data_IF_811814247214
#
_entry.id   IF_811814247214
#
_cell.length_a   1.000
_cell.length_b   1.000
_cell.length_c   1.000
_cell.angle_alpha   90.00
_cell.angle_beta   90.00
_cell.angle_gamma   90.00
#
_symmetry.space_group_name_H-M   'P 1'
#
loop_
_entity.id
_entity.type
_entity.pdbx_description
1 polymer ?
#
# COMPACT_ATOMS: atom_id res chain seq x y z
N UNK A 1 -13.47 -15.81 3.38
CA UNK A 1 -13.71 -15.17 1.88
C UNK A 1 -12.09 -15.05 1.73
N UNK A 2 -12.14 -14.72 0.54
CA UNK A 2 -10.20 -13.90 -0.31
C UNK A 2 -10.73 -12.87 -0.15
N UNK A 3 -9.45 -12.27 -0.08
CA UNK A 3 -9.11 -10.77 -0.28
C UNK A 3 -7.90 -10.82 -1.42
N UNK A 4 -8.01 -9.97 -2.23
CA UNK A 4 -6.67 -9.95 -3.21
C UNK A 4 -6.35 -8.78 -3.75
N UNK A 5 -5.00 -8.31 -4.10
CA UNK A 5 -4.30 -7.09 -4.18
C UNK A 5 -3.90 -7.48 -5.52
N UNK A 6 -4.13 -6.20 -6.22
CA UNK A 6 -3.23 -6.99 -7.34
C UNK A 6 -2.90 -4.98 -8.52
N UNK A 7 -2.08 -4.94 -9.12
CA UNK A 7 -1.77 -3.78 -9.98
C UNK A 7 -1.08 -4.26 -11.22
N UNK A 8 -1.33 -3.14 -12.21
CA UNK A 8 -0.73 -3.74 -13.84
C UNK A 8 -0.39 -2.16 -14.01
N UNK A 9 0.46 -1.88 -14.68
CA UNK A 9 0.90 -0.57 -15.35
C UNK A 9 0.86 -0.68 -16.86
N UNK A 10 0.26 -0.46 -16.98
CA UNK A 10 -0.01 -0.88 -19.06
C UNK A 10 -0.95 0.97 -19.82
N UNK A 11 -0.95 1.14 -21.03
CA UNK A 11 -1.47 1.94 -21.70
C UNK A 11 -3.31 1.93 -21.62
N UNK A 12 -3.85 2.11 -20.79
CA UNK A 12 -5.10 2.36 -21.02
C UNK A 12 -5.85 3.27 -21.76
N UNK A 13 -6.71 3.52 -22.75
CA UNK A 13 -7.00 4.08 -23.90
C UNK A 13 -8.20 4.83 -23.25
N UNK A 14 -8.63 4.02 -22.64
CA UNK A 14 -10.54 4.69 -22.34
C UNK A 14 -10.28 4.46 -20.35
N UNK A 15 -9.77 4.97 -19.67
CA UNK A 15 -10.38 4.45 -18.51
C UNK A 15 -11.48 4.89 -18.06
N UNK A 16 -12.57 5.64 -18.62
CA UNK A 16 -13.90 5.70 -18.49
C UNK A 16 -14.97 4.48 -18.70
N UNK A 17 -14.52 3.58 -20.03
CA UNK A 17 -15.35 2.83 -20.51
C UNK A 17 -14.43 1.89 -19.60
N UNK A 18 -13.71 1.81 -19.28
CA UNK A 18 -12.99 0.02 -18.82
C UNK A 18 -13.41 -0.06 -16.58
N UNK A 19 -13.30 1.61 -16.36
CA UNK A 19 -14.36 1.57 -15.10
C UNK A 19 -15.51 1.27 -14.74
N UNK A 20 -16.02 1.35 -16.00
CA UNK A 20 -17.57 1.25 -15.95
C UNK A 20 -18.35 -0.31 -16.16
N UNK A 21 -17.07 -0.90 -16.95
CA UNK A 21 -17.23 -2.10 -17.59
C UNK A 21 -16.46 -3.05 -16.00
N UNK A 22 -15.98 -2.89 -15.52
CA UNK A 22 -15.04 -3.66 -14.28
C UNK A 22 -15.79 -3.13 -13.00
N UNK A 23 -16.12 -2.40 -12.90
CA UNK A 23 -17.75 -2.09 -11.51
C UNK A 23 -18.45 -2.78 -11.91
N UNK A 24 -19.56 -2.57 -12.87
CA UNK A 24 -20.56 -3.50 -13.30
C UNK A 24 -20.45 -5.11 -13.01
N UNK A 25 -19.05 -5.27 -13.81
CA UNK A 25 -18.80 -7.36 -13.07
C UNK A 25 -18.30 -7.29 -11.97
N UNK A 26 -17.90 -6.77 -11.11
CA UNK A 26 -17.22 -6.89 -9.68
C UNK A 26 -18.76 -6.76 -9.13
N UNK A 27 -19.80 -5.91 -9.35
CA UNK A 27 -21.06 -5.81 -8.60
C UNK A 27 -21.93 -6.91 -8.95
N UNK A 28 -21.89 -7.41 -9.89
CA UNK A 28 -22.60 -8.28 -10.61
C UNK A 28 -22.09 -9.69 -9.62
N UNK A 29 -20.74 -9.82 -9.65
CA UNK A 29 -20.08 -11.31 -8.92
C UNK A 29 -19.89 -10.56 -7.30
N UNK A 30 -20.76 -9.73 -6.79
CA UNK A 30 -20.95 -9.15 -5.38
C UNK A 30 -19.77 -8.98 -4.56
N UNK A 31 -18.71 -8.83 -5.49
CA UNK A 31 -17.40 -7.88 -4.61
C UNK A 31 -17.21 -6.85 -3.96
N UNK A 32 -16.31 -7.16 -2.61
CA UNK A 32 -16.16 -5.58 -2.05
C UNK A 32 -14.97 -5.60 -2.64
N UNK A 33 -14.62 -3.39 -2.54
CA UNK A 33 -13.02 -3.43 -2.63
C UNK A 33 -13.15 -2.21 -2.95
N UNK A 34 -11.68 -1.75 -3.37
CA UNK A 34 -11.23 -0.69 -4.38
C UNK A 34 -10.68 -0.60 -5.05
N UNK A 35 -11.09 -0.18 -6.64
CA UNK A 35 -10.02 -0.47 -7.76
C UNK A 35 -9.82 1.21 -8.02
N UNK A 36 -8.63 1.66 -8.17
CA UNK A 36 -8.25 2.37 -8.71
C UNK A 36 -7.73 2.40 -10.60
N UNK A 37 -8.19 3.29 -11.18
CA UNK A 37 -8.09 3.06 -12.66
C UNK A 37 -7.29 4.52 -13.32
N UNK A 38 -6.56 4.39 -14.07
CA UNK A 38 -5.72 5.59 -14.65
C UNK A 38 -5.70 4.99 -15.80
N UNK A 39 -5.10 6.10 -16.84
CA UNK A 39 -4.04 6.00 -18.11
C UNK A 39 -3.10 5.08 -18.00
N UNK A 40 -2.52 5.08 -17.09
CA UNK A 40 -1.28 4.41 -16.66
C UNK A 40 -1.59 2.98 -16.20
N UNK A 41 -2.90 2.16 -15.91
CA UNK A 41 -3.75 1.29 -15.39
C UNK A 41 -4.51 1.32 -14.65
N UNK A 42 -4.12 -0.05 -13.90
CA UNK A 42 -4.83 -0.21 -12.22
C UNK A 42 -4.11 -0.76 -11.39
N UNK A 43 -4.89 -0.29 -10.01
CA UNK A 43 -4.43 -1.04 -9.17
C UNK A 43 -5.58 -0.78 -7.96
N UNK A 44 -5.57 -2.01 -7.05
CA UNK A 44 -6.76 -2.73 -6.24
C UNK A 44 -6.83 -3.33 -5.38
N UNK A 45 -7.39 -3.24 -4.29
CA UNK A 45 -8.08 -4.83 -3.78
C UNK A 45 -9.22 -5.36 -3.76
N UNK A 46 -9.70 -6.52 -3.94
CA UNK A 46 -11.07 -7.23 -4.38
C UNK A 46 -11.59 -8.03 -3.66
N UNK A 47 -11.91 -8.10 -2.60
CA UNK A 47 -13.01 -9.28 -1.64
C UNK A 47 -14.07 -10.09 -2.24
N UNK A 48 -14.33 -11.36 -1.93
CA UNK A 48 -15.39 -12.20 -2.08
C UNK A 48 -14.94 -13.54 -1.63
N UNK A 49 -15.58 -14.30 -3.06
CA UNK A 49 -15.21 -15.85 -3.25
C UNK A 49 -14.01 -16.10 -4.39
N UNK A 50 -13.24 -16.86 -4.33
CA UNK A 50 -12.35 -17.07 -4.88
C UNK A 50 -12.71 -17.14 -6.46
N UNK A 51 -13.77 -17.94 -7.06
CA UNK A 51 -14.37 -18.17 -7.87
C UNK A 51 -14.51 -17.02 -8.57
N UNK A 52 -15.73 -15.82 -8.03
CA UNK A 52 -15.45 -14.56 -8.24
C UNK A 52 -14.41 -14.00 -8.51
N UNK A 53 -13.57 -13.46 -8.03
CA UNK A 53 -12.34 -12.83 -8.10
C UNK A 53 -11.57 -13.47 -9.57
N UNK A 54 -11.10 -14.12 -9.50
CA UNK A 54 -10.82 -15.46 -10.33
C UNK A 54 -11.50 -14.69 -12.18
N UNK A 55 -12.91 -14.88 -11.76
CA UNK A 55 -13.79 -14.44 -13.09
C UNK A 55 -13.33 -12.74 -13.52
N UNK A 56 -13.29 -11.74 -12.56
CA UNK A 56 -12.57 -10.67 -12.94
C UNK A 56 -11.12 -10.85 -13.41
N UNK A 57 -10.45 -11.20 -12.92
CA UNK A 57 -9.04 -11.25 -13.47
C UNK A 57 -9.00 -11.97 -14.54
N UNK A 58 -9.70 -13.18 -15.43
CA UNK A 58 -9.87 -13.55 -16.33
C UNK A 58 -10.26 -12.41 -17.10
N UNK A 59 -11.04 -11.79 -17.01
CA UNK A 59 -11.80 -10.91 -17.58
C UNK A 59 -11.18 -9.91 -18.32
N UNK A 60 -10.04 -9.35 -16.96
CA UNK A 60 -9.40 -8.20 -17.33
C UNK A 60 -7.98 -8.78 -18.29
N UNK A 61 -7.60 -9.90 -18.24
CA UNK A 61 -6.36 -10.81 -18.97
C UNK A 61 -7.03 -10.98 -20.64
N UNK A 62 -8.45 -11.52 -20.54
CA UNK A 62 -9.22 -11.51 -21.78
C UNK A 62 -8.89 -9.91 -22.78
N UNK A 63 -9.29 -8.27 -21.79
CA UNK A 63 -9.50 -7.59 -22.11
C UNK A 63 -8.14 -6.97 -22.85
N UNK A 64 -7.08 -7.55 -21.95
CA UNK A 64 -5.94 -6.36 -22.54
C UNK A 64 -4.91 -7.74 -23.09
N UNK A 65 -5.73 -9.04 -23.74
CA UNK A 65 -5.18 -9.88 -23.99
C UNK A 65 -3.87 -10.56 -23.66
N UNK A 66 -3.87 -10.26 -21.89
CA UNK A 66 -2.82 -11.06 -20.92
C UNK A 66 -2.22 -12.01 -21.39
N UNK A 67 -1.19 -12.93 -21.59
CA UNK A 67 -1.05 -14.30 -21.23
C UNK A 67 -0.93 -15.17 -20.12
N UNK A 68 0.00 -14.49 -19.29
CA UNK A 68 0.33 -14.64 -18.17
C UNK A 68 -0.83 -14.36 -17.05
N UNK A 69 -0.63 -14.87 -15.91
CA UNK A 69 -1.46 -14.46 -14.83
C UNK A 69 -0.98 -13.86 -14.32
N UNK A 70 -1.91 -12.52 -13.44
CA UNK A 70 -1.87 -11.23 -12.81
C UNK A 70 -1.26 -11.58 -11.82
N UNK A 71 0.00 -10.86 -12.02
CA UNK A 71 0.91 -11.09 -10.15
C UNK A 71 -0.44 -10.24 -9.24
N UNK A 72 -0.73 -11.24 -8.32
CA UNK A 72 -2.11 -10.68 -6.91
C UNK A 72 -1.82 -11.62 -6.19
N UNK A 73 -1.94 -10.92 -5.29
CA UNK A 73 -1.32 -11.23 -3.51
C UNK A 73 -2.53 -11.73 -3.01
N UNK A 74 -2.96 -13.56 -2.30
CA UNK A 74 -4.01 -13.90 -2.17
C UNK A 74 -3.92 -13.89 -0.51
N UNK A 75 -4.93 -13.37 0.01
CA UNK A 75 -5.10 -13.79 1.52
C UNK A 75 -6.38 -13.65 2.21
N UNK A 76 -6.79 -15.00 2.93
CA UNK A 76 -8.00 -15.14 3.91
C UNK A 76 -8.23 -14.28 5.31
N UNK A 77 -9.19 -14.08 4.40
CA UNK A 77 -10.64 -12.77 6.02
C UNK A 77 -11.47 -13.68 6.16
N UNK A 78 -11.73 -13.08 7.54
CA UNK A 78 -12.74 -13.73 8.72
C UNK A 78 -13.83 -13.40 8.34
N UNK A 79 -13.52 -11.45 8.04
CA UNK A 79 -14.42 -10.61 7.62
C UNK A 79 -14.13 -9.91 6.15
N UNK A 80 -15.31 -9.28 5.79
CA UNK A 80 -14.96 -8.01 4.53
C UNK A 80 -14.30 -7.43 4.87
N UNK A 81 -13.02 -6.78 4.29
CA UNK A 81 -12.22 -5.55 4.64
C UNK A 81 -12.91 -4.35 4.34
N UNK A 82 -13.65 -4.62 3.31
CA UNK A 82 -14.34 -3.23 2.50
C UNK A 82 -15.83 -3.36 2.70
N UNK A 83 -16.67 -2.80 2.77
CA UNK A 83 -17.93 -2.47 2.87
C UNK A 83 -18.74 -2.04 1.47
N UNK A 84 -18.54 -1.67 0.57
CA UNK A 84 -18.33 -1.97 -0.26
C UNK A 84 -17.95 -1.91 -2.55
N UNK A 85 -18.11 -2.56 -2.81
CA UNK A 85 -17.18 -1.88 -4.21
C UNK A 85 -16.89 -0.60 -4.60
N UNK A 86 -16.11 -0.17 -5.01
CA UNK A 86 -15.43 1.25 -6.01
C UNK A 86 -14.35 0.59 -6.66
N UNK A 87 -14.67 1.39 -8.16
CA UNK A 87 -13.99 1.68 -8.53
C UNK A 87 -13.52 2.87 -9.13
N UNK A 88 -12.75 3.75 -8.71
CA UNK A 88 -12.50 5.24 -8.75
C UNK A 88 -11.28 5.49 -10.44
N UNK A 89 -11.87 6.64 -10.97
CA UNK A 89 -10.57 7.37 -11.42
C UNK A 89 -9.35 7.97 -11.32
N UNK A 90 -8.08 8.00 -11.27
CA UNK A 90 -7.73 8.82 -10.30
C UNK A 90 -6.41 9.55 -12.04
N UNK A 91 -5.63 10.03 -11.90
CA UNK A 91 -4.42 10.46 -12.41
C UNK A 91 -3.35 9.58 -12.36
N UNK A 92 -3.16 8.86 -11.40
CA UNK A 92 -2.35 7.71 -11.58
C UNK A 92 -2.65 6.64 -10.43
N UNK A 93 -2.38 5.71 -10.51
CA UNK A 93 -2.49 4.29 -9.45
C UNK A 93 -1.59 4.32 -8.28
N UNK A 94 -0.75 4.83 -8.33
CA UNK A 94 -0.23 5.51 -7.03
C UNK A 94 0.44 6.99 -7.54
N UNK A 95 0.24 7.24 -6.53
CA UNK A 95 0.79 8.98 -7.02
C UNK A 95 2.01 9.66 -7.03
N UNK A 96 3.08 9.74 -7.41
CA UNK A 96 4.14 9.97 -7.46
C UNK A 96 4.26 11.66 -7.91
N UNK A 97 2.95 11.85 -8.53
CA UNK A 97 3.01 13.25 -9.35
C UNK A 97 3.96 13.56 -10.72
N UNK A 98 4.37 12.53 -11.19
CA UNK A 98 5.17 12.23 -12.27
C UNK A 98 4.22 11.36 -13.09
N UNK A 99 3.55 12.16 -14.16
CA UNK A 99 2.71 11.38 -14.94
C UNK A 99 3.22 10.85 -16.12
N UNK A 100 4.60 11.11 -16.37
CA UNK A 100 5.77 10.69 -17.46
C UNK A 100 6.42 9.97 -16.82
N UNK A 101 6.61 9.32 -15.86
CA UNK A 101 7.26 8.10 -15.61
C UNK A 101 6.53 6.80 -15.62
N UNK A 102 6.77 6.14 -16.88
CA UNK A 102 6.03 4.58 -17.23
C UNK A 102 6.75 3.49 -16.96
N UNK A 103 6.19 2.78 -15.72
CA UNK A 103 7.04 1.81 -15.43
C UNK A 103 7.09 0.75 -16.31
N UNK A 104 5.96 0.64 -16.75
CA UNK A 104 5.89 -0.59 -17.99
C UNK A 104 6.68 -0.58 -19.31
N UNK A 105 7.63 0.55 -19.55
CA UNK A 105 8.19 0.96 -20.36
C UNK A 105 9.39 0.75 -20.12
N UNK A 106 10.25 1.18 -18.58
CA UNK A 106 11.17 0.93 -17.90
C UNK A 106 10.91 0.90 -16.66
N UNK A 107 11.69 0.16 -16.06
CA UNK A 107 11.31 0.23 -14.77
C UNK A 107 13.19 -0.62 -14.07
N UNK A 108 13.16 -0.75 -12.23
CA UNK A 108 14.11 -1.05 -12.42
C UNK A 108 14.68 -2.93 -12.72
N UNK A 109 15.25 -3.47 -12.09
CA UNK A 109 15.46 -4.82 -12.07
C UNK A 109 14.30 -5.34 -10.86
N UNK A 110 13.80 -6.54 -11.07
CA UNK A 110 13.33 -6.85 -9.74
C UNK A 110 13.86 -8.54 -9.44
N UNK A 111 13.68 -8.48 -8.57
CA UNK A 111 15.27 -8.96 -7.12
C UNK A 111 14.00 -10.05 -5.98
N UNK A 112 13.90 -11.25 -6.59
CA UNK A 112 13.24 -12.06 -5.61
C UNK A 112 13.74 -12.19 -4.31
N UNK A 113 12.87 -12.30 -3.15
CA UNK A 113 13.54 -12.61 -1.97
C UNK A 113 14.43 -13.88 -1.57
N UNK A 114 14.15 -14.60 -2.28
CA UNK A 114 16.23 -15.24 -1.98
C UNK A 114 17.36 -14.62 -2.23
N UNK A 115 17.33 -13.80 -3.06
CA UNK A 115 18.69 -13.19 -3.72
C UNK A 115 18.47 -11.94 -3.39
N UNK A 116 17.00 -11.13 -2.57
CA UNK A 116 17.38 -9.79 -1.60
C UNK A 116 18.07 -10.02 -0.64
N UNK A 117 18.17 -10.91 0.31
CA UNK A 117 19.05 -10.84 0.98
C UNK A 117 20.50 -10.52 0.98
N UNK A 118 21.02 -10.98 -0.25
CA UNK A 118 22.22 -10.63 -0.33
C UNK A 118 22.62 -9.81 -1.02
N UNK A 119 21.55 -9.17 -1.99
CA UNK A 119 21.85 -7.61 -2.44
C UNK A 119 22.00 -6.78 -1.35
N UNK A 120 21.10 -6.60 -0.38
CA UNK A 120 21.21 -5.76 0.57
C UNK A 120 22.02 -6.22 1.73
N UNK A 121 22.58 -7.21 1.71
CA UNK A 121 24.25 -7.15 2.91
C UNK A 121 25.17 -6.66 2.30
N UNK A 122 25.51 -6.17 1.30
CA UNK A 122 26.38 -5.52 0.06
C UNK A 122 26.40 -3.43 0.86
N UNK A 123 27.22 -3.05 1.52
CA UNK A 123 27.86 -1.92 1.91
C UNK A 123 27.55 -1.13 0.72
N UNK A 124 27.85 -1.55 -0.16
CA UNK A 124 28.30 -0.42 -1.95
C UNK A 124 26.40 -0.03 -1.78
N UNK A 125 25.76 -1.07 -1.64
CA UNK A 125 24.39 -0.81 -2.10
C UNK A 125 23.12 -0.09 -1.15
N UNK A 126 22.81 0.91 -1.59
CA UNK A 126 21.62 1.74 -0.97
C UNK A 126 20.92 1.12 -0.78
N UNK A 127 20.11 0.43 0.20
CA UNK A 127 19.07 0.39 0.41
C UNK A 127 17.94 1.54 0.95
N UNK A 128 16.55 1.91 0.02
CA UNK A 128 15.96 2.82 -0.02
C UNK A 128 14.27 2.44 0.54
N UNK A 129 13.57 2.69 1.49
CA UNK A 129 12.45 2.80 1.78
C UNK A 129 11.42 3.60 1.43
N UNK A 130 11.06 3.51 -0.12
CA UNK A 130 9.63 4.06 -0.97
C UNK A 130 8.30 4.33 -0.06
N UNK A 131 8.46 4.14 1.25
CA UNK A 131 7.16 4.14 1.67
C UNK A 131 7.03 5.38 2.77
N UNK A 132 5.83 5.73 3.17
CA UNK A 132 5.83 7.13 4.00
C UNK A 132 6.45 7.00 5.17
N UNK A 133 6.98 8.05 5.69
CA UNK A 133 7.47 7.89 7.08
C UNK A 133 6.40 7.13 8.63
N UNK A 134 5.33 7.24 8.45
CA UNK A 134 4.73 6.79 9.53
C UNK A 134 4.60 4.98 9.10
N UNK A 135 4.93 4.51 7.87
CA UNK A 135 5.24 3.11 7.99
C UNK A 135 6.27 2.31 7.89
N UNK A 136 7.12 3.03 8.01
CA UNK A 136 8.83 2.91 8.08
C UNK A 136 9.15 2.95 10.21
N UNK A 137 7.93 3.54 10.50
CA UNK A 137 8.12 3.85 12.39
C UNK A 137 7.48 2.43 12.59
N UNK A 138 6.72 1.76 12.02
CA UNK A 138 6.12 0.37 11.91
C UNK A 138 7.01 -0.52 12.19
N UNK A 139 8.20 -0.60 11.31
CA UNK A 139 9.29 -1.31 10.40
C UNK A 139 9.98 -0.99 9.52
N UNK A 140 10.89 -1.45 9.38
CA UNK A 140 12.01 -1.50 7.82
C UNK A 140 12.99 -2.52 7.74
N UNK A 141 13.64 -2.40 6.77
CA UNK A 141 14.87 -3.45 6.76
C UNK A 141 16.01 -2.26 7.41
N UNK A 142 16.53 -3.36 8.64
CA UNK A 142 17.95 -2.44 8.98
C UNK A 142 18.68 -2.12 7.75
N UNK A 143 19.14 -0.50 8.31
CA UNK A 143 20.01 0.15 7.54
C UNK A 143 19.50 0.89 6.16
N UNK A 144 18.51 0.73 6.06
CA UNK A 144 17.22 0.89 5.19
C UNK A 144 17.18 2.72 5.46
N UNK A 145 17.15 3.76 3.78
CA UNK A 145 17.29 5.08 4.24
C UNK A 145 15.50 5.24 4.41
N UNK A 146 15.48 6.10 5.30
CA UNK A 146 13.97 6.98 5.20
C UNK A 146 14.29 7.79 4.28
N UNK A 147 13.30 8.15 3.17
CA UNK A 147 13.24 9.71 2.77
C UNK A 147 12.50 10.74 3.22
N UNK A 148 12.11 10.55 4.41
CA UNK A 148 11.31 11.21 5.31
C UNK A 148 9.97 11.88 4.69
N UNK A 149 9.40 11.28 3.89
CA UNK A 149 8.02 11.46 2.87
C UNK A 149 6.98 11.48 4.05
N UNK A 150 6.39 12.38 4.10
CA UNK A 150 4.90 12.07 4.68
C UNK A 150 3.87 11.50 3.85
N UNK A 151 4.41 11.60 1.93
CA UNK A 151 3.42 10.96 1.34
C UNK A 151 4.25 10.80 -0.01
N UNK A 152 4.12 9.32 -1.01
CA UNK A 152 4.79 9.05 -2.21
C UNK A 152 5.18 10.18 -3.24
N UNK A 153 4.01 11.37 -3.03
CA UNK A 153 4.56 12.76 -4.02
C UNK A 153 5.53 13.51 -3.75
N UNK A 154 6.17 13.34 -2.66
CA UNK A 154 7.85 13.93 -2.06
C UNK A 154 9.00 13.20 -2.63
N UNK A 155 8.92 12.00 -3.25
CA UNK A 155 9.79 11.02 -3.29
C UNK A 155 10.11 11.99 -4.56
N UNK A 156 10.00 12.18 -5.45
CA UNK A 156 10.63 12.57 -6.62
C UNK A 156 11.98 13.55 -5.99
N UNK A 157 11.52 14.70 -4.74
CA UNK A 157 12.60 15.48 -4.15
C UNK A 157 13.93 14.95 -3.79
N UNK A 158 13.59 14.01 -3.23
CA UNK A 158 14.51 13.00 -2.27
C UNK A 158 15.01 12.39 -3.52
N UNK A 159 14.60 11.73 -4.38
CA UNK A 159 15.10 11.41 -5.39
C UNK A 159 16.10 12.44 -6.35
N UNK A 160 16.07 13.47 -6.56
CA UNK A 160 16.58 14.31 -7.33
C UNK A 160 17.97 14.85 -6.50
N UNK A 161 18.01 15.24 -5.06
CA UNK A 161 18.55 15.22 -4.17
C UNK A 161 19.87 14.47 -3.87
N UNK A 162 19.55 12.87 -4.25
CA UNK A 162 20.69 11.80 -4.13
C UNK A 162 21.02 11.94 -5.62
N UNK A 163 20.01 12.14 -6.64
CA UNK A 163 21.10 12.30 -7.55
C UNK A 163 22.12 13.23 -7.49
N UNK A 164 21.86 14.50 -7.08
CA UNK A 164 22.31 15.78 -7.09
C UNK A 164 23.80 15.41 -6.51
N UNK A 165 23.88 14.63 -5.31
CA UNK A 165 25.21 13.68 -4.74
C UNK A 165 25.85 12.73 -5.58
N UNK A 166 25.24 11.66 -6.04
CA UNK A 166 26.29 11.15 -6.67
C UNK A 166 24.81 9.42 -7.53
N UNK A 167 25.15 9.20 -8.57
CA UNK A 167 24.76 8.09 -9.18
C UNK A 167 25.06 7.09 -9.51
N UNK A 168 26.28 6.81 -8.87
CA UNK A 168 27.44 5.75 -9.14
C UNK A 168 26.99 4.68 -7.98
N UNK A 169 26.20 4.49 -7.30
CA UNK A 169 26.17 3.91 -6.21
C UNK A 169 24.86 2.96 -6.82
N UNK A 170 24.91 1.40 -6.79
CA UNK A 170 23.73 0.59 -6.90
C UNK A 170 22.65 0.88 -5.75
N UNK A 171 21.35 1.03 -6.15
CA UNK A 171 20.33 1.03 -5.60
C UNK A 171 19.11 -0.44 -5.14
N UNK A 172 18.75 -0.48 -4.13
CA UNK A 172 18.09 -1.51 -3.71
C UNK A 172 17.01 -0.72 -3.10
N UNK A 173 15.72 -0.75 -3.55
CA UNK A 173 14.26 -0.56 -3.38
C UNK A 173 13.36 -1.05 -2.59
N UNK A 174 12.23 -1.10 -1.68
CA UNK A 174 11.50 -1.46 -1.71
C UNK A 174 10.08 -1.09 -0.95
N UNK A 175 8.78 -1.53 -1.02
CA UNK A 175 7.72 -0.94 -0.43
C UNK A 175 6.96 -2.34 0.08
N UNK A 176 5.96 -1.64 0.82
CA UNK A 176 5.00 -3.37 1.27
C UNK A 176 4.40 -4.26 0.10
N UNK A 177 4.06 -3.59 -1.03
CA UNK A 177 3.56 -4.66 -2.28
C UNK A 177 4.31 -4.01 -3.76
N UNK A 178 5.17 -3.67 -4.07
CA UNK A 178 6.10 -3.62 -5.11
C UNK A 178 5.29 -1.94 -5.92
N UNK A 179 4.42 -1.36 -6.10
CA UNK A 179 3.53 -0.28 -6.69
C UNK A 179 4.68 0.73 -7.16
N UNK A 180 5.13 1.16 -5.65
CA UNK A 180 5.63 2.58 -5.80
C UNK A 180 7.58 2.02 -5.91
N UNK A 181 8.19 1.14 -6.05
CA UNK A 181 9.10 0.56 -6.37
C UNK A 181 8.99 0.86 -7.94
N UNK A 182 7.84 0.08 -8.51
CA UNK A 182 7.45 0.45 -9.92
C UNK A 182 8.18 1.42 -10.75
N UNK A 183 7.48 2.66 -9.85
CA UNK A 183 7.80 4.22 -10.23
C UNK A 183 8.96 4.72 -9.34
N UNK A 184 9.49 4.22 -8.39
CA UNK A 184 10.62 5.06 -8.13
C UNK A 184 11.44 4.28 -8.45
N UNK A 185 11.88 3.47 -9.08
CA UNK A 185 13.09 2.79 -9.76
C UNK A 185 12.90 3.22 -11.40
N UNK A 186 11.94 3.68 -11.78
CA UNK A 186 11.84 3.77 -13.53
C UNK A 186 12.25 5.48 -13.46
N UNK A 187 12.47 6.04 -11.93
CA UNK A 187 12.80 7.45 -11.93
C UNK A 187 13.81 7.38 -11.47
N UNK A 188 14.87 6.82 -10.95
CA UNK A 188 15.65 6.72 -10.47
C UNK A 188 16.47 6.39 -11.68
N UNK A 189 16.14 5.40 -13.00
CA UNK A 189 16.84 5.52 -13.92
C UNK A 189 17.12 6.66 -15.17
N UNK A 190 15.78 7.29 -14.83
CA UNK A 190 15.61 8.54 -15.31
C UNK A 190 16.78 9.48 -15.09
N UNK A 191 16.87 9.39 -13.84
CA UNK A 191 17.82 10.60 -13.01
C UNK A 191 19.64 10.60 -12.90
N UNK A 192 19.42 9.18 -14.15
CA UNK A 192 20.74 8.50 -14.47
C UNK A 192 21.37 7.30 -13.30
N UNK A 193 20.66 6.81 -12.64
CA UNK A 193 21.26 5.97 -11.90
C UNK A 193 21.38 4.41 -12.38
N UNK A 194 22.28 3.64 -12.91
CA UNK A 194 22.64 2.47 -14.09
C UNK A 194 21.99 1.18 -13.30
N UNK A 195 22.60 1.16 -11.68
CA UNK A 195 22.11 -0.14 -10.68
C UNK A 195 20.70 0.11 -10.37
N UNK A 196 19.56 -0.35 -10.51
CA UNK A 196 18.77 0.20 -9.98
C UNK A 196 17.16 -1.14 -9.95
N UNK A 197 17.57 -1.77 -8.76
CA UNK A 197 17.03 -3.39 -7.83
C UNK A 197 15.58 -2.35 -7.38
N UNK A 198 14.04 -3.74 -7.44
CA UNK A 198 13.54 -3.36 -6.86
C UNK A 198 12.77 -4.78 -5.96
N UNK A 199 12.16 -4.53 -4.78
CA UNK A 199 11.91 -6.12 -3.94
C UNK A 199 10.47 -6.65 -4.91
N UNK A 200 10.86 -7.54 -5.23
CA UNK A 200 9.78 -8.13 -6.37
C UNK A 200 8.63 -8.67 -5.59
N UNK A 201 7.30 -8.48 -5.84
CA UNK A 201 6.38 -8.49 -4.53
C UNK A 201 6.36 -7.75 -3.65
N UNK A 202 7.38 -6.66 -3.34
CA UNK A 202 7.52 -5.76 -2.02
C UNK A 202 7.58 -6.93 -0.66
N UNK A 203 7.55 -6.12 0.35
CA UNK A 203 7.74 -6.95 1.81
C UNK A 203 6.86 -7.78 2.12
N UNK A 204 5.13 -8.32 1.43
CA UNK A 204 4.72 -8.86 2.05
C UNK A 204 5.29 -10.55 0.94
N UNK A 205 5.73 -10.33 -0.17
CA UNK A 205 5.66 -11.18 -0.59
C UNK A 205 7.55 -11.62 -0.06
N UNK A 206 8.35 -10.99 0.74
CA UNK A 206 9.49 -11.51 1.21
C UNK A 206 9.17 -12.64 2.54
N UNK A 207 8.28 -11.52 3.20
CA UNK A 207 7.70 -12.20 4.02
C UNK A 207 6.94 -13.48 4.24
N UNK A 208 6.33 -13.96 2.97
CA UNK A 208 5.68 -15.60 2.94
C UNK A 208 6.69 -16.19 2.21
N UNK A 209 7.80 -15.75 1.39
CA UNK A 209 9.38 -16.69 1.08
C UNK A 209 10.24 -17.18 1.94
N UNK A 210 10.40 -16.17 2.82
CA UNK A 210 11.67 -16.34 3.62
C UNK A 210 11.30 -16.86 4.76
N UNK A 211 12.01 -17.75 5.25
CA UNK A 211 12.50 -18.57 6.42
C UNK A 211 12.73 -17.58 7.74
N UNK A 212 11.98 -17.94 8.89
CA UNK A 212 12.18 -17.09 9.42
C UNK A 212 13.50 -16.60 10.07
N UNK A 213 14.70 -18.03 10.07
CA UNK A 213 16.17 -17.49 10.13
C UNK A 213 17.22 -16.58 9.16
N UNK A 214 16.25 -16.53 7.80
CA UNK A 214 17.09 -15.88 7.54
C UNK A 214 16.34 -14.38 6.95
N UNK A 215 15.17 -14.56 7.91
CA UNK A 215 14.58 -12.79 7.86
C UNK A 215 15.21 -11.84 8.12
N UNK A 216 15.30 -10.51 7.04
CA UNK A 216 15.65 -9.75 7.97
C UNK A 216 15.02 -8.65 7.92
N UNK A 217 13.80 -8.77 8.47
CA UNK A 217 12.60 -7.60 8.55
C UNK A 217 12.84 -7.68 9.72
N UNK A 218 13.13 -5.62 10.44
CA UNK A 218 12.55 -5.67 11.49
C UNK A 218 10.95 -5.05 12.00
N UNK A 219 10.44 -5.22 13.00
CA UNK A 219 9.30 -4.38 13.13
C UNK A 219 7.66 -5.45 12.44
N UNK A 220 7.08 -4.24 11.77
CA UNK A 220 5.95 -5.14 11.68
C UNK A 220 5.58 -4.54 10.25
N UNK A 221 5.02 -5.23 9.25
CA UNK A 221 4.72 -4.33 8.21
C UNK A 221 3.08 -3.77 8.04
N UNK A 222 3.49 -2.44 7.94
CA UNK A 222 1.80 -1.61 7.46
C UNK A 222 1.59 -2.23 6.59
N UNK A 223 0.13 -2.42 6.34
CA UNK A 223 -1.09 -2.41 5.39
C UNK A 223 -2.25 -1.59 5.72
N UNK A 224 -3.06 -1.30 4.33
CA UNK A 224 -3.81 -0.29 4.33
C UNK A 224 -5.06 -0.77 3.97
N UNK A 225 -5.31 -1.36 5.36
CA UNK A 225 -6.50 -2.12 5.55
C UNK A 225 -6.98 -2.11 7.04
N UNK A 226 -7.81 -2.96 7.33
CA UNK A 226 -8.49 -2.74 9.25
C UNK A 226 -7.21 -3.58 9.98
N UNK A 227 -6.49 -4.61 9.36
CA UNK A 227 -5.36 -4.93 10.33
C UNK A 227 -4.50 -4.27 10.75
N UNK A 228 -4.07 -3.19 9.54
CA UNK A 228 -3.30 -2.03 10.13
C UNK A 228 -1.69 -2.37 9.78
N UNK A 229 -1.72 -3.37 10.45
CA UNK A 229 0.14 -3.95 10.47
C UNK A 229 -0.54 -5.80 10.39
N UNK A 230 0.95 -6.06 10.18
CA UNK A 230 1.21 -7.23 9.97
C UNK A 230 2.43 -8.14 10.87
N UNK A 231 2.06 -9.21 11.55
CA UNK A 231 3.44 -9.39 11.68
C UNK A 231 4.58 -10.46 10.58
N UNK A 232 5.56 -10.85 11.24
CA UNK A 232 6.41 -11.69 10.10
C UNK A 232 5.73 -12.90 9.84
N UNK A 233 4.57 -13.38 10.09
CA UNK A 233 4.35 -14.27 9.78
C UNK A 233 2.69 -14.16 8.92
N UNK A 234 2.98 -12.77 8.44
CA UNK A 234 1.62 -12.35 7.55
C UNK A 234 0.47 -12.50 8.84
N UNK A 235 0.52 -12.97 10.21
CA UNK A 235 -0.70 -12.48 11.11
C UNK A 235 -1.00 -11.07 11.47
N UNK A 236 -2.08 -10.75 11.76
CA UNK A 236 -2.42 -9.85 12.34
C UNK A 236 -1.74 -8.87 13.17
N UNK A 237 -1.50 -8.05 13.52
CA UNK A 237 -0.20 -7.53 14.25
C UNK A 237 -0.85 -6.50 15.27
N UNK A 238 0.14 -5.87 15.74
CA UNK A 238 -0.09 -5.47 17.39
C UNK A 238 -0.30 -3.53 16.39
N UNK A 239 -0.15 -3.13 15.73
CA UNK A 239 -0.96 -1.50 15.86
C UNK A 239 -2.34 -1.55 15.19
N UNK A 240 -2.98 -0.58 16.19
CA UNK A 240 -4.04 -0.22 15.77
C UNK A 240 -4.06 1.39 15.15
N UNK A 241 -5.02 1.74 13.96
CA UNK A 241 -5.38 3.00 13.42
C UNK A 241 -5.70 4.07 14.03
N UNK A 242 -4.95 5.15 14.35
CA UNK A 242 -5.60 6.16 14.87
C UNK A 242 -6.64 6.90 13.84
N UNK A 243 -7.68 7.03 14.75
CA UNK A 243 -9.29 7.54 14.34
C UNK A 243 -9.53 8.87 13.56
N UNK A 244 -8.25 9.40 13.83
CA UNK A 244 -8.30 11.22 13.95
C UNK A 244 -7.39 11.14 13.02
N UNK A 245 -5.88 10.98 12.82
CA UNK A 245 -5.00 11.27 12.08
C UNK A 245 -4.42 10.05 10.75
N UNK A 246 -5.10 8.54 10.93
CA UNK A 246 -4.78 7.75 10.68
C UNK A 246 -3.19 6.67 10.44
N UNK A 247 -2.76 7.53 10.96
CA UNK A 247 -1.28 6.94 11.39
C UNK A 247 -1.74 5.67 11.87
N UNK A 248 -0.46 4.68 12.31
CA UNK A 248 -0.69 3.18 13.09
C UNK A 248 -0.27 3.90 14.43
N UNK A 249 -0.70 3.33 15.14
CA UNK A 249 -0.44 3.62 17.10
C UNK A 249 0.07 1.95 17.15
N UNK A 250 1.52 2.12 17.95
CA UNK A 250 1.37 1.31 19.04
C UNK A 250 0.72 0.75 20.28
N UNK A 251 1.07 -0.22 20.62
CA UNK A 251 0.10 -0.52 22.56
C UNK A 251 0.54 0.69 22.95
N UNK A 252 2.16 0.71 23.19
CA UNK A 252 2.50 2.16 24.21
C UNK A 252 1.94 3.62 23.68
N UNK A 253 1.31 3.84 22.46
CA UNK A 253 0.92 4.90 22.30
C UNK A 253 -0.83 4.88 22.27
N UNK A 254 -1.13 3.75 22.63
CA UNK A 254 -2.70 3.63 22.84
C UNK A 254 -2.41 3.81 24.68
N UNK A 255 -1.65 3.58 25.32
CA UNK A 255 -1.40 4.01 26.82
C UNK A 255 -1.12 5.44 27.71
N UNK A 256 -0.69 6.35 26.26
CA UNK A 256 -0.08 8.12 26.25
C UNK A 256 -1.69 8.48 26.94
N UNK A 257 -1.06 9.78 28.00
CA UNK A 257 -2.56 10.53 28.48
C UNK A 257 -3.07 11.02 27.38
N UNK A 258 -2.43 10.95 25.95
CA UNK A 258 -2.93 11.96 24.93
C UNK A 258 -3.81 11.54 23.75
N UNK A 259 -3.87 9.81 24.60
CA UNK A 259 -4.53 8.92 23.73
C UNK A 259 -6.37 9.26 23.64
N UNK A 260 -6.72 9.58 22.82
CA UNK A 260 -8.79 9.64 23.13
C UNK A 260 -8.63 8.85 21.98
N UNK A 261 -9.72 7.24 21.93
CA UNK A 261 -9.78 6.84 20.97
C UNK A 261 -11.21 7.57 20.47
N UNK A 262 -10.94 7.63 18.84
CA UNK A 262 -11.95 8.68 17.96
C UNK A 262 -10.92 9.78 17.95
N UNK A 263 -11.01 10.60 18.60
CA UNK A 263 -10.21 12.02 18.74
C UNK A 263 -9.09 12.33 18.75
N UNK A 264 -7.90 11.44 19.31
CA UNK A 264 -6.30 12.33 19.29
C UNK A 264 -5.50 10.83 19.74
N UNK A 265 -4.07 11.07 19.57
CA UNK A 265 -2.76 10.10 19.85
C UNK A 265 -1.84 11.13 20.32
N UNK A 266 -0.99 10.29 20.35
CA UNK A 266 0.39 11.36 20.90
C UNK A 266 1.18 11.84 19.80
N UNK A 267 0.77 11.38 18.90
CA UNK A 267 1.16 11.92 17.46
C UNK A 267 0.48 13.50 16.64
N UNK A 268 -0.35 13.47 16.84
CA UNK A 268 -1.87 14.66 16.39
C UNK A 268 -2.44 15.61 17.30
N UNK A 269 -2.15 14.96 18.66
CA UNK A 269 -2.72 16.23 19.21
C UNK A 269 -2.62 17.35 19.22
N UNK A 270 -1.53 17.87 18.80
CA UNK A 270 -1.47 19.27 18.32
C UNK A 270 -1.51 19.62 17.26
N UNK A 271 -1.96 18.53 16.25
CA UNK A 271 -2.23 19.01 14.75
C UNK A 271 -3.60 18.85 14.58
N UNK A 272 -4.79 19.24 15.34
CA UNK A 272 -6.16 19.38 15.00
C UNK A 272 -6.45 20.60 15.92
N UNK A 273 -7.14 21.40 14.42
CA UNK A 273 -7.45 22.15 14.91
C UNK A 273 -9.08 22.08 15.69
N UNK A 274 -10.00 23.32 16.52
CA UNK A 274 -10.73 22.94 16.91
C UNK A 274 -12.10 22.52 16.54
N UNK A 275 -12.24 22.88 14.88
CA UNK A 275 -13.19 22.55 13.92
C UNK A 275 -13.06 21.01 13.99
N UNK A 276 -11.89 20.59 13.70
CA UNK A 276 -12.15 19.35 13.44
C UNK A 276 -11.74 18.00 14.78
N UNK A 277 -11.23 18.99 16.05
CA UNK A 277 -11.84 18.11 17.06
C UNK A 277 -13.35 18.22 17.66
N UNK A 278 -14.44 18.81 17.09
CA UNK A 278 -15.85 18.60 17.33
C UNK A 278 -16.49 18.18 16.97
N UNK A 279 -15.72 17.69 15.19
CA UNK A 279 -16.28 16.72 14.30
C UNK A 279 -15.65 15.44 14.94
N UNK A 280 -14.59 15.75 15.43
CA UNK A 280 -14.29 13.87 15.74
C UNK A 280 -15.06 13.82 17.05
N UNK A 281 -15.28 14.34 17.78
CA UNK A 281 -16.19 14.28 18.84
C UNK A 281 -17.12 13.76 18.50
N UNK A 282 -17.94 14.47 17.96
CA UNK A 282 -19.48 14.46 17.79
C UNK A 282 -19.53 12.86 16.94
N UNK A 283 -18.48 12.01 16.11
CA UNK A 283 -18.38 11.08 15.00
C UNK A 283 -18.21 9.80 16.48
N UNK A 284 -16.81 10.27 17.55
CA UNK A 284 -16.87 8.92 19.05
C UNK A 284 -18.10 9.15 19.38
N UNK A 285 -19.13 10.33 19.44
CA UNK A 285 -20.45 10.26 20.23
C UNK A 285 -21.81 8.96 19.66
N UNK A 286 -21.78 9.51 18.17
CA UNK A 286 -22.58 8.79 17.29
C UNK A 286 -22.54 7.62 17.46
N UNK A 287 -20.89 7.18 17.53
CA UNK A 287 -20.67 5.45 17.18
C UNK A 287 -21.05 4.75 18.33
N UNK A 288 -20.25 5.18 19.55
CA UNK A 288 -20.63 5.34 21.37
C UNK A 288 -22.47 4.73 21.08
N UNK A 289 -23.34 5.52 20.66
CA UNK A 289 -24.56 5.64 20.85
C UNK A 289 -25.42 4.74 19.59
N UNK A 290 -24.45 4.34 18.64
CA UNK A 290 -25.08 3.27 17.80
C UNK A 290 -24.72 1.88 18.30
N UNK A 291 -23.45 1.90 19.12
CA UNK A 291 -22.93 0.46 20.23
C UNK A 291 -24.28 0.35 21.33
N UNK A 292 -24.65 1.50 21.59
CA UNK A 292 -25.37 0.90 22.82
C UNK A 292 -26.95 0.63 22.13
N UNK A 293 -27.47 0.92 20.95
CA UNK A 293 -28.36 0.46 19.99
C UNK A 293 -28.16 -0.70 19.52
N UNK A 294 -27.19 -1.88 19.52
CA UNK A 294 -26.93 -3.00 18.78
C UNK A 294 -26.73 -2.31 17.40
N UNK A 295 -26.56 -1.61 17.06
CA UNK A 295 -26.46 -0.57 15.68
C UNK A 295 -24.53 -0.26 15.38
N UNK A 296 -24.44 -0.75 13.75
CA UNK A 296 -23.33 -0.22 13.52
C UNK A 296 -23.29 1.03 12.91
N UNK A 297 -22.70 2.10 13.50
CA UNK A 297 -22.75 3.79 13.25
C UNK A 297 -21.89 3.90 11.46
N UNK A 298 -20.75 3.21 11.73
CA UNK A 298 -19.84 3.25 10.36
C UNK A 298 -20.34 2.50 9.45
N UNK A 299 -20.89 2.13 8.58
CA UNK A 299 -21.12 1.72 7.17
C UNK A 299 -22.30 2.21 6.50
N UNK A 300 -23.03 1.56 5.48
CA UNK A 300 -24.10 1.90 5.16
C UNK A 300 -25.27 0.71 6.11
N UNK A 301 -26.06 1.86 6.41
CA UNK A 301 -27.21 1.23 6.81
C UNK A 301 -26.99 0.20 5.81
N UNK A 302 -27.61 -1.10 6.52
CA UNK A 302 -28.37 -2.41 5.76
C UNK A 302 -29.66 -2.26 5.03
#
# INVERSE_FOLDING_TARGET
MKVVSLYRFLDLKDPETFRKQLKALCEEQRLLGTVLVAAEGFNGTLAGSEEAICTVMNWIREQFSINEELDARWTDASEAPFRRMRVKIKPEIVTLGRPDILPHKNTGVHVDAGRWNELIADPEVLLIDTRNHYEIEVGTFPGAIDPGNDSFREFPEFAKELAEQSTDRPLAMFCTGGIRCEKATALMLELGFEEVYHLQGGILNYLSEIDAAQNKWSGECFVFDTRVAVDRDLAEGGYVQCHACRRPLSMDDTQSPDYREGVSCPHCVNESDADRLVRLEERRKQVALAALRGERHIGPKT
#
